data_IF_760513013020
#
_entry.id   IF_760513013020
#
_cell.length_a   1.000
_cell.length_b   1.000
_cell.length_c   1.000
_cell.angle_alpha   90.00
_cell.angle_beta   90.00
_cell.angle_gamma   90.00
#
_symmetry.space_group_name_H-M   'P 1'
#
loop_
_entity.id
_entity.type
_entity.pdbx_description
1 polymer ?
#
# COMPACT_ATOMS: atom_id res chain seq x y z
N UNK A 1 15.11 -4.34 2.81
CA UNK A 1 13.99 -3.34 2.66
C UNK A 1 14.13 -2.21 3.62
N UNK A 2 13.94 -1.38 2.95
CA UNK A 2 14.33 0.49 3.41
C UNK A 2 13.13 0.05 4.80
N UNK A 3 13.26 0.87 5.78
CA UNK A 3 12.28 1.43 7.00
C UNK A 3 11.01 1.79 6.46
N UNK A 4 10.84 3.04 5.26
CA UNK A 4 9.63 2.58 4.96
C UNK A 4 8.91 1.78 4.53
N UNK A 5 9.32 1.27 3.67
CA UNK A 5 9.17 -0.06 3.21
C UNK A 5 8.44 -1.04 4.84
N UNK A 6 9.20 -1.23 5.85
CA UNK A 6 9.24 -1.30 7.01
C UNK A 6 7.21 -1.21 7.01
N UNK A 7 7.39 0.38 7.51
CA UNK A 7 6.22 1.10 7.70
C UNK A 7 5.49 0.49 7.01
N UNK A 8 5.00 0.43 5.90
CA UNK A 8 3.71 0.18 4.97
C UNK A 8 3.47 -1.64 5.88
N UNK A 9 4.42 -2.50 5.37
CA UNK A 9 4.04 -3.74 5.90
C UNK A 9 3.75 -3.93 6.63
N UNK A 10 3.97 -3.22 8.21
CA UNK A 10 3.65 -3.44 9.49
C UNK A 10 2.09 -2.81 9.30
N UNK A 11 1.44 -1.51 9.12
CA UNK A 11 -0.08 -0.99 9.19
C UNK A 11 -0.14 -1.88 7.90
N UNK A 12 -0.21 -2.41 6.84
CA UNK A 12 -1.17 -3.43 6.53
C UNK A 12 -1.80 -4.35 6.64
N UNK A 13 -1.44 -4.81 7.43
CA UNK A 13 -1.96 -5.87 8.91
C UNK A 13 -3.31 -4.81 9.64
N UNK A 14 -3.31 -3.73 9.79
CA UNK A 14 -4.40 -3.17 10.43
C UNK A 14 -6.07 -3.09 9.35
N UNK A 15 -5.37 -3.32 8.18
CA UNK A 15 -6.73 -3.54 7.35
C UNK A 15 -7.48 -2.26 6.61
N UNK A 16 -6.76 -0.87 6.83
CA UNK A 16 -7.35 0.03 6.45
C UNK A 16 -7.11 0.56 4.94
N UNK A 17 -6.33 -0.83 4.25
CA UNK A 17 -5.80 -0.41 2.76
C UNK A 17 -4.13 -0.20 2.89
N UNK A 18 -3.31 0.44 1.55
CA UNK A 18 -2.06 0.65 1.82
C UNK A 18 -1.88 1.71 2.25
N UNK A 19 -1.16 2.09 3.60
CA UNK A 19 -0.26 2.95 4.27
C UNK A 19 0.91 3.62 3.12
N UNK A 20 0.59 4.52 3.19
CA UNK A 20 1.63 5.86 2.77
C UNK A 20 2.75 6.23 3.59
N UNK A 21 4.23 6.00 3.85
CA UNK A 21 4.66 6.81 4.28
C UNK A 21 5.49 8.16 4.03
N UNK A 22 4.53 8.72 2.82
CA UNK A 22 4.67 10.04 2.57
C UNK A 22 3.09 10.14 1.94
N UNK A 23 2.80 10.87 3.05
CA UNK A 23 1.09 11.32 2.42
C UNK A 23 1.11 12.91 1.76
N UNK A 24 2.28 13.41 1.98
CA UNK A 24 1.94 14.78 1.43
C UNK A 24 1.71 14.85 -0.20
N UNK A 25 1.16 15.46 -1.07
CA UNK A 25 1.26 15.97 -2.63
C UNK A 25 2.01 16.31 -3.41
N UNK A 26 3.01 15.55 -4.18
CA UNK A 26 3.69 16.50 -4.72
C UNK A 26 3.91 17.95 -5.47
N UNK A 27 5.21 17.98 -5.16
CA UNK A 27 5.01 20.16 -5.10
C UNK A 27 5.20 19.91 -6.64
N UNK A 28 5.42 19.31 -7.95
CA UNK A 28 5.11 19.06 -9.05
C UNK A 28 3.33 19.38 -9.64
N UNK A 29 2.71 19.35 -8.45
CA UNK A 29 1.30 19.68 -8.66
C UNK A 29 0.90 20.64 -8.95
N UNK A 30 -0.06 21.05 -9.79
CA UNK A 30 -0.57 22.06 -9.97
C UNK A 30 -1.60 22.83 -8.50
N UNK A 31 -1.58 23.63 -7.90
CA UNK A 31 -2.12 24.33 -6.88
C UNK A 31 -3.47 23.89 -6.35
N UNK A 32 -4.32 23.43 -7.50
CA UNK A 32 -5.46 22.65 -7.46
C UNK A 32 -5.50 20.96 -7.11
N UNK A 33 -4.36 20.73 -8.28
CA UNK A 33 -4.10 19.11 -7.71
C UNK A 33 -3.68 18.66 -6.20
N UNK A 34 -2.89 19.89 -5.54
CA UNK A 34 -2.28 19.73 -4.19
C UNK A 34 -3.19 20.31 -3.15
N UNK A 35 -4.08 20.65 -3.70
CA UNK A 35 -5.24 21.06 -2.91
C UNK A 35 -6.27 20.28 -2.24
N UNK A 36 -6.36 19.09 -3.66
CA UNK A 36 -7.50 17.98 -3.36
C UNK A 36 -6.07 16.30 -3.02
N UNK A 37 -5.24 16.44 -3.32
CA UNK A 37 -4.34 15.66 -3.12
C UNK A 37 -4.66 13.97 -3.63
N UNK A 38 -4.36 12.91 -3.73
CA UNK A 38 -4.56 11.91 -4.47
C UNK A 38 -6.17 12.07 -4.28
N UNK A 39 -7.06 11.46 -5.49
CA UNK A 39 -8.40 11.76 -5.54
C UNK A 39 -9.04 9.32 -6.34
N UNK A 40 -10.27 9.30 -6.13
CA UNK A 40 -10.73 8.77 -6.48
C UNK A 40 -10.88 8.44 -7.57
N UNK A 41 -10.10 6.81 -8.32
CA UNK A 41 -10.21 7.16 -10.12
C UNK A 41 -8.71 7.64 -10.31
N UNK A 42 -7.75 7.83 -9.51
CA UNK A 42 -6.00 8.13 -10.08
C UNK A 42 -5.73 6.79 -10.04
N UNK A 43 -5.21 6.72 -11.25
CA UNK A 43 -3.99 5.66 -12.03
C UNK A 43 -2.89 5.89 -11.55
N UNK A 44 -1.92 5.31 -10.92
CA UNK A 44 -0.33 5.44 -10.83
C UNK A 44 -0.09 4.23 -9.78
N UNK A 45 1.57 4.63 -9.63
CA UNK A 45 2.02 4.00 -8.77
C UNK A 45 2.46 4.07 -8.04
N UNK A 46 2.92 3.16 -6.83
CA UNK A 46 3.71 3.36 -5.55
C UNK A 46 5.22 3.88 -5.66
N UNK A 47 5.85 4.65 -5.14
CA UNK A 47 7.15 5.39 -5.12
C UNK A 47 7.92 4.61 -4.16
N UNK A 48 9.09 4.38 -3.87
CA UNK A 48 10.11 3.76 -3.17
C UNK A 48 10.47 5.01 -2.35
N UNK A 49 9.89 6.22 -2.82
CA UNK A 49 9.95 7.15 -1.54
C UNK A 49 8.60 7.14 -0.39
N UNK A 50 7.67 6.02 -0.67
CA UNK A 50 6.97 5.94 0.21
C UNK A 50 5.40 7.04 -0.23
N UNK A 51 5.54 7.77 -1.27
CA UNK A 51 4.60 8.16 -1.99
C UNK A 51 3.60 7.81 -3.01
N UNK A 52 2.63 8.79 -4.00
CA UNK A 52 2.24 7.70 -4.91
C UNK A 52 1.94 8.70 -5.89
N UNK A 53 2.73 8.14 -7.54
CA UNK A 53 3.11 8.95 -9.12
C UNK A 53 1.65 8.59 -9.41
N UNK A 54 1.28 10.03 -9.33
CA UNK A 54 -0.16 9.77 -10.34
C UNK A 54 0.00 9.97 -12.27
N UNK A 55 -0.20 9.13 -12.63
CA UNK A 55 -0.16 9.44 -14.12
C UNK A 55 -1.71 9.78 -14.67
N UNK A 56 -2.81 9.42 -14.28
CA UNK A 56 -3.90 9.86 -14.77
C UNK A 56 -5.14 9.50 -14.05
N UNK A 57 -6.30 10.57 -14.35
CA UNK A 57 -7.38 9.81 -13.15
C UNK A 57 -8.24 9.33 -14.48
N UNK A 58 -9.00 8.57 -14.41
CA UNK A 58 -10.27 7.97 -14.75
C UNK A 58 -11.81 8.87 -15.10
N UNK A 59 -11.29 9.30 -14.05
CA UNK A 59 -13.33 10.20 -13.64
C UNK A 59 -12.81 11.69 -13.92
N UNK A 60 -11.73 12.41 -14.28
CA UNK A 60 -11.69 13.36 -15.13
C UNK A 60 -11.69 13.38 -16.66
N UNK A 61 -12.18 14.60 -17.19
CA UNK A 61 -12.14 14.31 -18.63
C UNK A 61 -10.47 14.46 -19.44
N UNK A 62 -10.33 14.13 -20.28
CA UNK A 62 -8.73 14.74 -20.81
C UNK A 62 -8.14 15.78 -20.96
N UNK A 63 -8.81 16.59 -20.59
CA UNK A 63 -8.26 18.35 -20.79
C UNK A 63 -7.87 18.47 -19.10
N UNK A 64 -8.33 17.53 -18.30
CA UNK A 64 -8.70 18.08 -16.57
C UNK A 64 -6.91 18.14 -16.19
N UNK A 65 -6.54 19.68 -15.34
CA UNK A 65 -5.13 19.57 -14.73
C UNK A 65 -5.00 18.16 -14.27
N UNK A 66 -5.17 17.08 -13.91
CA UNK A 66 -5.07 15.96 -13.40
C UNK A 66 -4.61 14.94 -14.31
N UNK A 67 -4.99 15.06 -15.41
CA UNK A 67 -4.23 14.46 -16.22
C UNK A 67 -3.25 15.06 -17.61
N UNK A 68 -2.40 15.73 -16.74
CA UNK A 68 -1.23 16.70 -17.14
C UNK A 68 -0.74 15.71 -18.01
N UNK A 69 0.08 14.55 -18.03
CA UNK A 69 0.72 13.53 -18.04
C UNK A 69 0.02 13.17 -19.54
N UNK A 70 -1.13 13.37 -20.42
CA UNK A 70 -2.05 12.76 -21.17
C UNK A 70 -2.59 12.00 -20.41
N UNK A 71 -3.49 10.63 -21.46
CA UNK A 71 -4.05 9.64 -21.07
C UNK A 71 -3.72 8.50 -21.65
N UNK A 72 -4.29 7.64 -21.58
CA UNK A 72 -3.87 6.30 -22.55
C UNK A 72 -4.52 6.22 -24.15
N UNK A 73 -3.98 5.44 -25.15
CA UNK A 73 -4.80 5.66 -26.31
C UNK A 73 -5.61 4.33 -25.71
N UNK A 74 -7.76 5.43 -26.28
CA UNK A 74 -8.90 4.43 -25.69
C UNK A 74 -9.31 5.07 -24.61
N UNK A 75 -8.83 5.92 -23.90
CA UNK A 75 -9.39 6.33 -22.90
C UNK A 75 -10.96 6.68 -22.50
N UNK A 76 -11.35 6.17 -21.55
CA UNK A 76 -12.48 6.29 -21.55
C UNK A 76 -13.07 6.85 -20.05
N UNK A 77 -13.45 8.35 -20.33
CA UNK A 77 -14.02 8.88 -19.53
C UNK A 77 -15.14 7.81 -18.14
N UNK A 78 -14.84 7.78 -17.33
CA UNK A 78 -15.77 7.24 -15.73
C UNK A 78 -16.76 8.94 -15.25
N UNK A 79 -17.93 9.01 -15.94
CA UNK A 79 -18.64 9.72 -15.22
C UNK A 79 -19.89 8.80 -13.72
N UNK A 80 -19.23 9.03 -12.77
CA UNK A 80 -19.77 8.21 -11.95
C UNK A 80 -21.35 9.04 -11.47
N UNK A 81 -21.75 9.86 -12.00
CA UNK A 81 -23.16 9.98 -11.97
C UNK A 81 -23.16 10.60 -10.10
N UNK A 82 -24.59 10.47 -9.68
CA UNK A 82 -25.08 10.88 -8.43
C UNK A 82 -25.10 10.52 -7.58
N UNK A 83 -24.50 10.99 -6.28
CA UNK A 83 -23.97 10.36 -4.88
C UNK A 83 -22.94 9.17 -5.04
N UNK A 84 -22.05 9.30 -5.57
CA UNK A 84 -20.71 7.51 -6.02
C UNK A 84 -20.03 7.54 -4.54
N UNK A 85 -19.85 8.60 -3.57
CA UNK A 85 -18.68 8.08 -2.79
C UNK A 85 -19.71 8.00 -1.21
N UNK A 86 -19.27 6.95 -0.41
CA UNK A 86 -19.48 6.93 1.13
C UNK A 86 -18.53 7.57 1.77
N UNK A 87 -18.94 8.63 2.61
CA UNK A 87 -18.12 9.68 3.41
C UNK A 87 -18.46 9.42 4.84
N UNK A 88 -17.00 8.74 5.46
CA UNK A 88 -16.96 8.75 6.64
C UNK A 88 -16.17 10.37 7.21
N UNK A 89 -16.31 11.30 7.65
CA UNK A 89 -15.51 12.39 8.24
C UNK A 89 -14.69 12.32 9.16
N UNK A 90 -15.35 11.58 10.59
CA UNK A 90 -14.60 11.07 11.64
C UNK A 90 -14.31 9.75 11.38
N UNK A 91 -13.86 9.29 10.37
CA UNK A 91 -13.13 7.82 10.30
C UNK A 91 -11.85 7.53 11.83
N UNK A 92 -11.45 8.61 11.46
CA UNK A 92 -10.52 8.51 12.87
C UNK A 92 -10.80 10.03 13.46
N UNK A 93 -10.47 9.96 14.77
CA UNK A 93 -10.38 11.25 15.89
C UNK A 93 -9.56 11.74 16.02
N UNK A 94 -9.34 12.75 16.58
CA UNK A 94 -8.37 13.86 16.05
C UNK A 94 -7.42 13.32 17.78
N UNK A 95 -5.87 13.28 17.50
CA UNK A 95 -4.96 12.46 18.44
C UNK A 95 -5.48 10.83 18.63
N UNK A 96 -5.68 10.53 17.65
CA UNK A 96 -6.11 8.75 17.47
C UNK A 96 -4.67 8.44 16.70
N UNK A 97 -4.17 7.37 17.08
CA UNK A 97 -3.35 6.69 16.19
C UNK A 97 -3.10 5.47 15.80
N UNK A 98 -2.65 4.95 14.28
CA UNK A 98 -2.99 3.44 14.33
C UNK A 98 -1.98 2.59 13.88
N UNK A 99 -1.61 1.72 14.94
CA UNK A 99 -0.39 0.78 15.22
C UNK A 99 -0.52 -0.51 14.38
N UNK A 100 0.27 -1.62 14.45
CA UNK A 100 0.40 -3.00 14.17
C UNK A 100 0.69 -3.39 15.47
N UNK A 101 0.80 -3.24 16.64
CA UNK A 101 0.92 -3.49 18.29
C UNK A 101 0.39 -2.62 19.19
N UNK A 102 0.38 -2.73 20.41
CA UNK A 102 -0.40 -2.39 21.41
C UNK A 102 0.56 -1.05 21.63
N UNK A 103 0.04 0.08 21.95
CA UNK A 103 0.82 0.98 22.22
C UNK A 103 0.56 1.81 23.56
N UNK A 104 1.16 2.65 24.57
CA UNK A 104 0.93 3.39 25.67
C UNK A 104 0.29 4.98 25.00
N UNK A 105 -0.35 5.29 25.07
CA UNK A 105 -0.68 6.78 24.84
C UNK A 105 -0.16 7.68 26.40
N UNK A 106 0.01 8.62 26.23
CA UNK A 106 0.67 9.04 27.27
C UNK A 106 0.23 10.46 26.75
N UNK A 107 -0.42 11.80 26.94
CA UNK A 107 -0.69 12.79 27.37
C UNK A 107 0.26 13.55 28.36
N UNK A 108 0.83 14.47 28.11
CA UNK A 108 1.43 15.42 28.73
C UNK A 108 0.96 16.89 28.36
N UNK A 109 -0.17 16.83 29.39
CA UNK A 109 -0.42 18.03 28.98
C UNK A 109 0.34 19.19 30.16
N UNK A 110 1.31 20.29 29.40
CA UNK A 110 1.81 21.11 30.78
C UNK A 110 0.73 21.75 31.31
N UNK A 111 0.42 21.89 32.13
CA UNK A 111 -0.48 22.51 33.05
C UNK A 111 -2.53 22.96 32.68
N UNK A 112 -3.01 21.92 32.58
CA UNK A 112 -4.03 21.83 33.22
C UNK A 112 -4.71 20.64 33.70
N UNK A 113 -4.85 20.58 34.95
CA UNK A 113 -5.76 18.79 35.72
C UNK A 113 -7.21 19.16 34.90
N UNK A 114 -7.16 18.65 33.43
CA UNK A 114 -8.85 18.46 33.38
C UNK A 114 -8.41 17.04 32.54
N UNK A 115 -9.77 16.47 33.24
CA UNK A 115 -9.87 14.39 32.81
C UNK A 115 -10.75 14.70 31.59
N UNK A 116 -10.75 15.64 30.75
CA UNK A 116 -11.53 15.54 29.75
C UNK A 116 -10.98 14.95 28.41
N UNK A 117 -11.05 13.75 28.26
CA UNK A 117 -10.41 13.06 27.31
C UNK A 117 -10.69 13.39 25.54
N UNK A 118 -11.93 14.30 25.39
CA UNK A 118 -11.94 14.75 24.20
C UNK A 118 -12.15 16.37 23.57
N UNK A 119 -10.98 16.99 24.11
CA UNK A 119 -11.23 19.12 24.20
C UNK A 119 -10.27 19.00 22.98
N UNK A 120 -10.58 19.62 22.15
CA UNK A 120 -9.75 20.55 21.08
C UNK A 120 -7.99 20.41 21.76
N UNK A 121 -7.05 19.87 20.96
CA UNK A 121 -5.75 19.99 21.17
C UNK A 121 -5.24 21.40 21.55
N UNK A 122 -5.22 21.80 22.73
CA UNK A 122 -4.97 23.73 22.91
C UNK A 122 -3.29 23.92 22.66
N UNK A 123 -3.36 24.50 22.78
CA UNK A 123 -1.41 25.06 22.10
C UNK A 123 -0.89 24.53 23.91
N UNK A 124 0.26 24.05 23.35
CA UNK A 124 1.05 23.03 24.55
C UNK A 124 1.05 21.89 24.47
N UNK A 125 -0.34 21.00 24.36
CA UNK A 125 -0.47 19.75 24.77
C UNK A 125 0.52 18.56 23.65
N UNK A 126 0.58 17.58 24.42
CA UNK A 126 1.90 16.48 23.91
C UNK A 126 1.32 15.38 24.15
N UNK A 127 0.84 14.83 22.85
CA UNK A 127 0.85 13.30 22.50
C UNK A 127 1.79 12.64 21.92
N UNK A 128 2.05 11.67 23.21
CA UNK A 128 2.78 10.21 23.10
C UNK A 128 2.55 9.16 22.88
N UNK A 129 2.96 8.70 22.06
CA UNK A 129 2.74 6.67 21.96
C UNK A 129 4.05 6.14 21.74
N UNK A 130 3.82 5.15 22.76
CA UNK A 130 4.82 4.11 22.36
C UNK A 130 5.00 2.63 22.27
N UNK A 131 5.74 2.00 21.77
CA UNK A 131 5.40 0.41 21.70
C UNK A 131 6.91 -0.04 22.52
N UNK A 132 6.82 -1.28 23.51
CA UNK A 132 7.27 -2.22 23.70
C UNK A 132 7.85 -3.08 22.45
N UNK A 133 7.02 -3.16 21.65
CA UNK A 133 7.72 -4.47 20.70
C UNK A 133 8.90 -4.25 19.95
N UNK A 134 9.40 -5.26 19.29
CA UNK A 134 10.95 -5.55 18.70
C UNK A 134 10.79 -5.05 17.39
N UNK A 135 9.41 -4.67 17.07
CA UNK A 135 9.00 -4.23 15.19
C UNK A 135 7.93 -3.34 15.62
N UNK A 136 7.61 -2.13 15.44
CA UNK A 136 6.46 -1.56 15.51
C UNK A 136 6.48 0.08 14.46
N UNK A 137 5.35 -0.18 13.74
CA UNK A 137 5.01 0.96 13.07
C UNK A 137 3.66 1.72 13.08
N UNK A 138 3.86 2.85 13.28
CA UNK A 138 2.92 4.25 14.11
C UNK A 138 2.41 4.96 13.26
N UNK A 139 1.49 5.36 13.24
CA UNK A 139 0.45 6.58 12.30
C UNK A 139 -0.05 7.35 13.56
N UNK A 140 0.50 8.07 13.68
CA UNK A 140 -0.24 9.53 14.74
C UNK A 140 -0.99 10.51 13.69
N UNK A 141 -2.43 10.75 14.14
CA UNK A 141 -3.23 11.29 13.24
C UNK A 141 -4.12 12.51 14.36
N UNK A 142 -3.09 13.70 14.80
CA UNK A 142 -3.47 14.99 15.44
C UNK A 142 -4.46 15.25 15.09
N UNK A 143 -5.09 15.91 13.88
CA UNK A 143 -6.75 16.27 13.51
C UNK A 143 -7.27 15.41 12.84
N UNK A 144 -6.85 14.09 13.23
CA UNK A 144 -7.52 13.02 12.90
C UNK A 144 -7.57 13.00 11.31
N UNK A 145 -8.83 11.71 11.03
CA UNK A 145 -8.50 11.76 9.28
C UNK A 145 -10.11 11.76 9.08
N UNK A 146 -10.30 11.08 7.55
CA UNK A 146 -11.78 11.10 6.93
C UNK A 146 -11.55 10.20 6.26
N UNK A 147 -12.16 9.53 5.87
CA UNK A 147 -12.44 8.18 4.63
C UNK A 147 -13.29 8.28 3.46
N UNK A 148 -13.16 8.29 2.16
CA UNK A 148 -14.02 8.63 0.87
C UNK A 148 -13.39 7.25 0.09
N UNK A 149 -14.81 6.37 -0.21
CA UNK A 149 -14.40 5.17 -0.74
C UNK A 149 -15.10 5.03 -1.76
N UNK A 150 -15.49 4.78 -3.17
CA UNK A 150 -16.46 4.72 -4.13
C UNK A 150 -17.32 3.16 -3.50
N UNK A 151 -18.25 3.70 -3.96
CA UNK A 151 -19.35 2.54 -3.59
C UNK A 151 -19.83 1.32 -4.22
N UNK A 152 -19.62 1.61 -5.62
CA UNK A 152 -19.25 0.74 -6.84
C UNK A 152 -18.32 0.22 -7.16
N UNK A 153 -17.29 -0.38 -6.52
CA UNK A 153 -15.86 -0.58 -6.81
C UNK A 153 -16.14 -1.51 -8.29
N UNK A 154 -16.74 -2.12 -8.56
CA UNK A 154 -16.66 -3.27 -9.88
C UNK A 154 -16.68 -2.21 -10.94
N UNK A 155 -17.63 -1.04 -11.33
CA UNK A 155 -17.34 0.16 -12.30
C UNK A 155 -15.81 0.48 -12.65
N UNK A 156 -14.84 0.46 -11.77
CA UNK A 156 -13.37 0.55 -12.05
C UNK A 156 -12.57 -0.84 -12.04
N UNK A 157 -13.39 -1.78 -11.62
CA UNK A 157 -12.36 -3.47 -11.71
C UNK A 157 -12.80 -3.72 -13.70
N UNK A 158 -13.93 -3.17 -14.06
CA UNK A 158 -14.76 -3.59 -15.01
C UNK A 158 -13.35 -2.84 -15.97
N UNK A 159 -13.61 -2.08 -15.89
CA UNK A 159 -12.40 -0.14 -16.83
C UNK A 159 -11.02 -0.78 -16.86
N UNK A 160 -10.93 -1.00 -15.64
CA UNK A 160 -9.16 -1.53 -15.18
C UNK A 160 -8.76 -2.76 -16.14
N UNK A 161 -9.71 -3.95 -16.02
CA UNK A 161 -9.62 -5.14 -16.83
C UNK A 161 -9.94 -4.75 -18.55
N UNK A 162 -10.82 -3.90 -19.21
CA UNK A 162 -10.83 -3.97 -20.49
C UNK A 162 -9.49 -3.19 -20.74
N UNK A 163 -9.08 -2.01 -19.68
CA UNK A 163 -7.59 -0.83 -20.57
C UNK A 163 -6.21 -1.32 -20.04
N UNK A 164 -6.13 -2.20 -19.25
CA UNK A 164 -4.88 -2.88 -18.79
C UNK A 164 -3.98 -2.58 -19.04
N UNK A 165 -3.92 -3.21 -20.35
CA UNK A 165 -2.35 -3.30 -21.84
C UNK A 165 -2.37 -1.99 -21.94
N UNK A 166 -3.16 -1.35 -22.23
CA UNK A 166 -3.26 0.36 -23.13
C UNK A 166 -2.85 1.44 -21.70
N UNK A 167 -3.27 1.31 -21.15
CA UNK A 167 -2.74 1.88 -19.14
C UNK A 167 -0.91 1.29 -19.04
N UNK A 168 -0.42 0.07 -19.33
CA UNK A 168 0.89 0.20 -19.33
C UNK A 168 1.50 0.07 -20.99
N UNK A 169 0.77 0.10 -21.79
CA UNK A 169 1.24 0.97 -23.17
C UNK A 169 1.97 2.24 -22.97
N UNK A 170 0.91 3.12 -22.12
CA UNK A 170 0.70 4.39 -21.81
C UNK A 170 1.65 5.04 -21.30
N UNK A 171 1.98 4.56 -20.04
CA UNK A 171 2.69 4.46 -18.75
C UNK A 171 4.07 4.00 -19.66
N UNK A 172 4.53 3.26 -19.91
CA UNK A 172 5.97 3.01 -20.29
C UNK A 172 6.58 4.60 -21.40
N UNK A 173 5.44 4.71 -22.13
CA UNK A 173 5.84 5.97 -22.81
C UNK A 173 6.21 6.89 -22.14
N UNK A 174 5.85 7.28 -21.05
CA UNK A 174 6.11 8.40 -19.90
C UNK A 174 7.38 7.93 -19.41
N UNK A 175 8.28 7.02 -20.10
CA UNK A 175 9.78 6.38 -18.97
C UNK A 175 9.64 6.28 -17.69
N UNK A 176 8.39 6.52 -16.99
CA UNK A 176 8.20 6.46 -15.38
C UNK A 176 9.21 4.88 -14.86
N UNK A 177 9.06 4.00 -15.30
CA UNK A 177 10.22 2.58 -14.77
C UNK A 177 9.29 1.34 -14.13
N UNK A 178 7.29 2.30 -14.23
CA UNK A 178 6.50 1.26 -13.77
C UNK A 178 6.52 -0.34 -13.94
N UNK A 179 7.15 -1.25 -13.44
CA UNK A 179 7.33 -2.62 -13.33
C UNK A 179 5.87 -3.21 -13.54
N UNK A 180 5.39 -4.03 -14.12
CA UNK A 180 4.10 -5.06 -14.56
C UNK A 180 3.82 -5.68 -12.58
N UNK A 181 2.71 -4.98 -12.47
CA UNK A 181 2.05 -5.20 -11.14
C UNK A 181 1.90 -4.37 -10.56
N UNK A 182 2.69 -3.30 -10.87
CA UNK A 182 2.67 -1.54 -10.15
C UNK A 182 1.60 -0.89 -10.13
N UNK A 183 0.96 -1.06 -11.58
CA UNK A 183 -0.22 -0.24 -11.49
C UNK A 183 -1.41 0.08 -10.73
N UNK A 184 -1.68 0.65 -10.04
CA UNK A 184 -3.06 0.87 -9.22
C UNK A 184 -3.89 1.64 -9.37
N UNK A 185 -4.85 1.68 -9.15
CA UNK A 185 -6.14 2.25 -9.27
C UNK A 185 -7.07 2.36 -8.10
N UNK A 186 -6.75 3.89 -7.59
CA UNK A 186 -7.73 4.43 -6.34
C UNK A 186 -8.80 4.21 -6.26
N UNK A 187 -9.61 3.68 -5.38
CA UNK A 187 -10.76 3.40 -5.15
C UNK A 187 -11.74 4.46 -3.91
N UNK A 188 -10.55 4.52 -3.16
CA UNK A 188 -10.96 4.49 -1.79
C UNK A 188 -9.21 5.81 -0.95
N UNK A 189 -9.46 6.35 -0.07
CA UNK A 189 -8.70 7.45 0.66
C UNK A 189 -9.18 7.23 2.18
N UNK A 190 -7.94 7.76 2.63
CA UNK A 190 -7.79 8.32 4.14
C UNK A 190 -7.14 9.58 4.22
N UNK A 191 -7.14 10.57 4.11
CA UNK A 191 -6.97 11.94 4.27
C UNK A 191 -6.96 12.52 5.85
N UNK A 192 -5.82 13.11 5.91
CA UNK A 192 -5.51 14.11 7.13
C UNK A 192 -5.27 15.34 7.20
N UNK A 193 -5.33 16.07 8.23
CA UNK A 193 -4.55 17.80 7.81
C UNK A 193 -3.06 17.19 8.23
N UNK A 194 -3.07 16.92 9.10
CA UNK A 194 -1.44 16.50 9.75
C UNK A 194 -1.01 14.89 10.01
N UNK A 195 0.39 14.20 10.11
CA UNK A 195 0.09 13.23 10.27
C UNK A 195 1.95 13.11 10.68
N UNK A 196 2.05 12.27 11.89
CA UNK A 196 3.47 11.54 12.15
C UNK A 196 3.60 10.29 12.07
N UNK A 197 4.55 9.87 10.84
CA UNK A 197 4.86 8.28 10.63
C UNK A 197 6.23 7.63 11.53
N UNK A 198 6.38 7.15 12.10
CA UNK A 198 7.52 6.22 12.73
C UNK A 198 7.52 4.59 12.44
N UNK A 199 8.43 3.98 11.93
CA UNK A 199 8.64 2.67 12.39
C UNK A 199 10.24 2.42 12.55
N UNK A 200 10.40 0.68 13.99
CA UNK A 200 11.83 1.05 14.12
C UNK A 200 11.34 -0.50 14.34
N UNK A 201 13.03 -1.09 14.29
CA UNK A 201 13.13 -2.65 14.13
C UNK A 201 14.39 -2.69 15.20
N UNK A 202 14.49 -3.44 16.43
CA UNK A 202 15.15 -3.87 17.43
C UNK A 202 15.77 -5.24 17.17
N UNK A 203 17.28 -5.05 17.30
CA UNK A 203 17.75 -6.59 17.37
C UNK A 203 17.71 -6.96 18.83
N UNK A 204 16.96 -6.31 19.35
CA UNK A 204 16.85 -6.26 21.10
C UNK A 204 15.65 -6.19 21.55
N UNK A 205 15.11 -7.35 22.72
CA UNK A 205 14.32 -6.87 23.31
C UNK A 205 14.18 -6.02 24.34
N UNK A 206 14.88 -5.02 24.13
CA UNK A 206 14.83 -3.84 24.88
C UNK A 206 14.79 -2.68 24.36
N UNK A 207 14.43 -2.35 23.58
CA UNK A 207 14.28 -1.10 22.76
C UNK A 207 12.55 -0.52 22.64
N UNK A 208 12.19 0.49 22.90
CA UNK A 208 10.64 0.99 22.43
C UNK A 208 10.85 2.00 21.55
N UNK A 209 9.84 2.04 20.98
CA UNK A 209 9.62 3.11 19.85
C UNK A 209 8.97 3.66 20.75
N UNK A 210 9.07 5.10 20.31
CA UNK A 210 8.55 6.14 20.99
C UNK A 210 8.25 7.13 19.86
N UNK A 211 7.08 7.60 19.69
CA UNK A 211 6.78 8.71 18.88
C UNK A 211 6.00 10.07 19.43
N UNK A 212 6.67 11.09 19.76
CA UNK A 212 5.54 12.54 20.48
C UNK A 212 5.53 13.51 19.53
N UNK A 213 4.51 13.98 20.01
CA UNK A 213 4.16 15.17 19.27
C UNK A 213 3.62 16.00 20.03
N UNK A 214 4.35 17.33 19.85
CA UNK A 214 3.59 18.86 20.45
C UNK A 214 3.17 19.80 19.64
N UNK A 215 1.93 20.23 20.17
CA UNK A 215 1.43 21.31 19.48
C UNK A 215 2.26 22.50 19.90
N UNK A 216 2.91 23.57 18.76
CA UNK A 216 3.77 24.56 19.02
C UNK A 216 2.94 25.70 18.00
N UNK A 217 2.53 27.12 19.01
CA UNK A 217 1.73 28.13 19.04
C UNK A 217 2.80 29.17 17.92
N UNK A 218 2.47 29.08 16.79
CA UNK A 218 2.90 30.03 15.90
C UNK A 218 1.65 31.39 15.81
N UNK A 219 2.38 32.41 16.60
CA UNK A 219 1.73 33.75 16.51
C UNK A 219 1.33 34.35 17.85
N UNK A 220 0.64 35.23 17.54
CA UNK A 220 0.02 36.28 18.48
C UNK A 220 -1.36 36.45 18.23
N UNK A 221 -2.36 35.88 18.28
CA UNK A 221 -3.99 36.26 17.50
C UNK A 221 -4.05 35.52 16.20
N UNK A 222 -4.41 34.23 16.47
CA UNK A 222 -5.07 33.60 15.56
C UNK A 222 -4.75 31.97 15.22
N UNK A 223 -4.71 31.44 16.59
CA UNK A 223 -5.23 29.92 16.61
C UNK A 223 -4.60 28.85 15.33
N UNK A 224 -3.42 29.11 14.67
CA UNK A 224 -2.65 28.59 14.41
C UNK A 224 -1.84 27.86 15.07
N UNK A 225 -2.05 26.44 14.87
CA UNK A 225 -0.86 25.69 15.68
C UNK A 225 -0.26 24.68 14.59
N UNK A 226 1.16 24.89 14.68
CA UNK A 226 2.16 24.59 13.91
C UNK A 226 2.70 22.84 14.97
N UNK A 227 2.70 21.64 14.46
CA UNK A 227 3.20 20.49 15.42
C UNK A 227 4.54 20.57 15.18
N UNK A 228 5.53 19.67 16.03
CA UNK A 228 6.30 19.64 16.78
C UNK A 228 7.03 17.75 16.98
N UNK A 229 7.36 16.95 16.79
CA UNK A 229 7.78 15.84 17.41
C UNK A 229 9.11 15.41 17.29
N UNK A 230 9.41 14.65 18.27
CA UNK A 230 10.12 13.39 18.47
C UNK A 230 10.02 11.86 18.35
N UNK A 231 11.54 11.59 17.89
CA UNK A 231 10.81 10.03 17.69
C UNK A 231 12.42 9.68 18.04
N UNK A 232 12.29 8.18 18.80
CA UNK A 232 13.29 7.03 18.88
C UNK A 232 13.44 6.15 18.23
N UNK A 233 13.20 6.10 16.54
CA UNK A 233 12.83 5.20 15.75
C UNK A 233 14.24 4.95 14.33
N UNK A 234 13.96 3.88 13.55
CA UNK A 234 14.68 4.18 12.59
C UNK A 234 14.74 5.10 11.35
N UNK A 235 12.95 5.02 11.12
CA UNK A 235 12.16 6.23 10.23
C UNK A 235 11.09 6.45 11.05
N UNK A 236 11.50 8.25 10.87
CA UNK A 236 10.37 9.15 11.09
C UNK A 236 9.98 9.86 10.20
N UNK A 237 8.86 10.57 9.89
CA UNK A 237 8.48 11.41 9.00
C UNK A 237 7.58 11.88 9.47
N UNK A 238 7.46 13.63 9.01
CA UNK A 238 6.13 14.40 9.77
C UNK A 238 5.60 15.11 8.79
N UNK A 239 4.11 15.28 8.83
CA UNK A 239 3.43 16.42 7.91
C UNK A 239 2.58 17.26 8.32
N UNK A 240 2.31 18.15 7.18
CA UNK A 240 2.75 18.77 6.55
C UNK A 240 4.02 19.43 6.69
N UNK A 241 5.13 19.50 5.59
CA UNK A 241 6.23 20.67 5.76
C UNK A 241 5.52 21.82 5.05
N UNK A 242 5.42 22.99 5.39
CA UNK A 242 4.94 23.94 4.97
C UNK A 242 6.07 25.13 5.61
N UNK A 243 6.17 26.13 4.39
CA UNK A 243 6.85 27.19 4.54
C UNK A 243 5.67 28.22 5.84
N UNK A 244 6.45 29.08 6.89
CA UNK A 244 6.00 29.61 7.63
C UNK A 244 4.80 31.14 7.03
N UNK A 245 3.89 31.08 7.32
CA UNK A 245 2.88 32.22 6.87
C UNK A 245 1.76 31.66 5.77
N UNK A 246 1.72 30.54 5.39
CA UNK A 246 0.93 29.84 4.55
C UNK A 246 -0.53 29.66 5.54
N UNK A 247 -1.90 29.43 4.91
CA UNK A 247 -2.86 29.05 5.72
C UNK A 247 -3.00 27.32 5.96
N UNK A 248 -3.71 27.03 7.20
CA UNK A 248 -4.09 25.54 7.04
C UNK A 248 -4.73 25.29 5.90
N UNK A 249 -4.27 23.96 5.43
CA UNK A 249 -4.40 23.75 3.83
C UNK A 249 -5.56 22.78 4.30
N UNK A 250 -6.32 22.59 3.49
CA UNK A 250 -6.89 21.37 3.09
C UNK A 250 -6.84 19.78 3.60
N UNK A 251 -7.67 19.05 4.05
CA UNK A 251 -7.29 18.01 4.04
C UNK A 251 -6.97 16.96 2.87
N UNK A 252 -5.57 17.14 2.58
CA UNK A 252 -5.00 16.41 1.22
C UNK A 252 -3.86 15.79 1.44
N UNK A 253 -3.79 15.26 2.73
CA UNK A 253 -2.50 14.21 3.15
C UNK A 253 -2.99 12.91 3.17
N UNK A 254 -2.95 12.09 2.15
CA UNK A 254 -3.54 10.96 2.01
C UNK A 254 -2.57 9.95 3.04
N UNK A 255 -3.07 9.22 3.75
CA UNK A 255 -2.64 8.32 5.30
C UNK A 255 -2.88 6.73 4.42
N UNK A 256 -4.00 6.39 3.93
CA UNK A 256 -4.14 5.19 3.36
C UNK A 256 -4.64 5.39 1.75
N UNK A 257 -4.49 4.32 1.27
CA UNK A 257 -4.77 4.19 -0.14
C UNK A 257 -6.13 2.90 -0.43
N UNK A 258 -6.96 2.70 -0.61
CA UNK A 258 -7.76 1.35 -1.28
C UNK A 258 -7.93 1.30 -2.63
N UNK A 259 -7.53 0.20 -3.59
CA UNK A 259 -7.86 0.18 -4.91
C UNK A 259 -7.31 -0.95 -5.45
N UNK A 260 -7.65 -1.03 -6.54
CA UNK A 260 -7.17 -2.63 -7.62
C UNK A 260 -5.74 -2.27 -7.91
N UNK A 261 -4.93 -3.66 -7.31
CA UNK A 261 -3.58 -3.69 -8.02
C UNK A 261 -3.88 -4.36 -9.26
N UNK A 262 -2.94 -4.04 -10.29
CA UNK A 262 -3.51 -4.63 -11.73
C UNK A 262 -1.77 -4.90 -12.37
N UNK A 263 -2.01 -6.25 -13.16
CA UNK A 263 -1.15 -7.04 -13.83
C UNK A 263 -1.40 -7.37 -15.19
N UNK A 264 -0.62 -7.56 -16.41
CA UNK A 264 -0.93 -7.86 -17.24
C UNK A 264 0.00 -9.63 -17.58
N UNK A 265 -0.31 -10.14 -18.44
CA UNK A 265 0.53 -11.45 -18.88
C UNK A 265 1.67 -10.87 -19.79
N UNK A 266 2.80 -11.50 -18.94
CA UNK A 266 4.11 -11.20 -19.99
C UNK A 266 4.05 -12.41 -21.19
N UNK A 267 4.04 -11.29 -22.57
CA UNK A 267 4.26 -12.39 -23.44
C UNK A 267 3.32 -12.86 -24.19
N UNK A 268 1.97 -12.90 -23.98
CA UNK A 268 0.67 -13.65 -24.24
C UNK A 268 -0.49 -12.74 -25.32
N UNK A 269 -1.34 -13.10 -25.79
CA UNK A 269 -2.24 -12.35 -26.14
C UNK A 269 -3.66 -12.39 -25.59
N UNK A 270 -4.67 -11.52 -25.64
CA UNK A 270 -6.20 -11.38 -24.06
C UNK A 270 -6.76 -12.17 -24.12
N UNK A 271 -7.70 -12.85 -23.11
CA UNK A 271 -8.87 -12.86 -22.54
C UNK A 271 -9.35 -12.31 -21.09
N UNK A 272 -10.18 -11.92 -20.64
CA UNK A 272 -10.14 -11.40 -18.91
C UNK A 272 -10.48 -12.69 -18.12
N UNK A 273 -10.26 -12.23 -16.89
CA UNK A 273 -10.54 -13.25 -15.54
C UNK A 273 -10.83 -12.30 -14.15
N UNK A 274 -12.03 -12.80 -13.47
CA UNK A 274 -11.95 -12.37 -12.39
C UNK A 274 -12.42 -13.12 -11.55
N UNK A 275 -12.16 -12.49 -10.41
CA UNK A 275 -12.15 -13.23 -8.60
C UNK A 275 -13.59 -12.55 -8.32
N UNK A 276 -14.43 -13.55 -7.96
CA UNK A 276 -15.85 -13.64 -7.38
C UNK A 276 -16.36 -14.24 -6.30
N UNK A 277 -17.02 -13.35 -5.01
CA UNK A 277 -17.28 -13.88 -3.70
C UNK A 277 -18.32 -15.11 -3.98
N UNK A 278 -17.43 -16.27 -3.50
CA UNK A 278 -18.31 -17.67 -3.52
C UNK A 278 -19.20 -18.11 -1.52
N UNK A 279 -19.91 -19.01 -1.82
CA UNK A 279 -20.60 -19.48 -1.26
C UNK A 279 -19.93 -20.66 -0.51
N UNK A 280 -19.20 -21.79 -1.55
CA UNK A 280 -18.75 -23.20 -1.14
C UNK A 280 -17.56 -23.48 -1.97
N UNK A 281 -16.02 -23.63 -1.63
CA UNK A 281 -14.92 -23.80 -1.75
C UNK A 281 -14.51 -25.11 -2.57
N UNK A 282 -15.01 -26.02 -3.12
CA UNK A 282 -14.73 -27.52 -3.66
C UNK A 282 -14.04 -27.31 -4.82
N UNK A 283 -13.60 -26.54 -5.77
CA UNK A 283 -12.99 -26.57 -7.09
C UNK A 283 -11.61 -26.30 -6.82
N UNK A 284 -11.17 -25.65 -5.77
CA UNK A 284 -9.46 -25.37 -5.86
C UNK A 284 -8.77 -26.52 -5.33
N UNK A 285 -9.07 -26.92 -4.18
CA UNK A 285 -8.51 -28.38 -3.37
C UNK A 285 -8.29 -29.48 -4.42
N UNK A 286 -8.81 -29.59 -5.22
CA UNK A 286 -8.83 -30.88 -6.55
C UNK A 286 -7.73 -30.38 -7.40
N UNK A 287 -7.57 -28.89 -7.63
CA UNK A 287 -6.28 -28.78 -8.44
C UNK A 287 -5.44 -28.60 -7.96
N UNK A 288 -5.25 -27.94 -6.76
CA UNK A 288 -3.70 -27.54 -6.18
C UNK A 288 -2.77 -29.44 -5.92
N UNK A 289 -3.79 -30.39 -6.29
CA UNK A 289 -3.18 -31.62 -6.06
C UNK A 289 -2.47 -32.25 -7.67
N UNK A 290 -2.94 -31.35 -8.72
CA UNK A 290 -2.12 -31.73 -10.06
C UNK A 290 -1.11 -30.82 -9.95
N UNK A 291 -0.44 -29.85 -9.59
CA UNK A 291 0.94 -28.93 -9.09
C UNK A 291 1.69 -29.41 -8.02
N UNK A 292 1.48 -30.61 -7.88
CA UNK A 292 2.94 -31.83 -6.63
C UNK A 292 2.68 -30.49 -5.15
N UNK A 293 2.14 -29.78 -4.91
CA UNK A 293 2.04 -30.06 -3.81
C UNK A 293 0.86 -29.97 -2.85
N UNK A 294 1.72 -31.15 -1.92
CA UNK A 294 1.53 -31.86 -0.93
C UNK A 294 1.57 -30.91 0.60
N UNK A 295 0.40 -30.91 1.20
CA UNK A 295 0.01 -30.58 2.66
C UNK A 295 0.14 -31.46 3.33
N UNK A 296 1.74 -31.94 3.90
CA UNK A 296 1.43 -32.45 5.01
C UNK A 296 2.64 -31.92 5.81
N UNK A 297 2.26 -32.12 7.36
CA UNK A 297 3.26 -30.81 8.33
C UNK A 297 4.02 -31.57 8.49
N UNK A 298 5.43 -30.70 8.40
CA UNK A 298 6.50 -31.27 8.55
C UNK A 298 6.77 -31.83 9.79
N UNK A 299 6.81 -33.07 10.27
CA UNK A 299 7.64 -33.76 11.51
C UNK A 299 9.18 -33.92 11.64
N UNK A 300 9.62 -33.22 12.82
CA UNK A 300 10.90 -33.02 12.45
C UNK A 300 11.81 -34.16 12.31
N UNK A 301 12.61 -34.24 11.43
CA UNK A 301 13.97 -35.15 11.18
C UNK A 301 15.33 -34.48 11.59
N UNK A 302 15.76 -35.33 12.70
CA UNK A 302 17.39 -34.96 13.21
C UNK A 302 18.55 -35.24 12.14
N UNK A 303 19.19 -34.51 12.38
CA UNK A 303 20.74 -34.92 11.15
C UNK A 303 21.52 -36.24 11.33
N UNK A 304 22.02 -36.65 10.60
CA UNK A 304 22.74 -37.35 10.40
C UNK A 304 24.42 -36.90 10.33
N UNK A 305 25.39 -37.45 11.26
CA UNK A 305 26.63 -36.85 11.17
C UNK A 305 27.52 -37.38 10.53
N UNK A 306 28.51 -36.73 9.47
CA UNK A 306 30.18 -37.06 9.34
C UNK A 306 30.23 -38.47 8.73
N UNK A 307 31.52 -38.01 7.84
CA UNK A 307 32.28 -38.64 7.11
C UNK A 307 32.88 -38.32 5.65
N UNK A 308 34.38 -37.24 6.35
CA UNK A 308 35.33 -37.00 5.47
C UNK A 308 35.62 -37.75 4.87
N UNK A 309 36.34 -37.68 3.78
CA UNK A 309 38.07 -37.96 3.36
C UNK A 309 38.25 -37.64 1.88
N UNK A 310 38.76 -36.36 1.78
CA UNK A 310 39.79 -36.12 0.31
C UNK A 310 40.71 -37.62 -0.09
N UNK A 311 40.81 -37.23 -1.51
CA UNK A 311 42.18 -37.08 -1.63
C UNK A 311 41.99 -35.92 -2.76
N UNK A 312 43.97 -35.19 -2.57
CA UNK A 312 44.14 -34.29 -4.01
C UNK A 312 44.68 -34.83 -5.28
N UNK A 313 44.36 -34.41 -5.98
CA UNK A 313 45.63 -34.20 -7.25
C UNK A 313 45.39 -33.05 -8.12
N UNK A 314 46.22 -31.94 -8.67
CA UNK A 314 46.48 -31.35 -9.42
C UNK A 314 45.95 -30.88 -10.93
N UNK A 315 45.20 -30.70 -11.19
CA UNK A 315 46.44 -29.88 -12.70
C UNK A 315 45.51 -28.37 -13.01
N UNK A 316 46.81 -27.43 -13.53
CA UNK A 316 46.82 -26.36 -13.98
C UNK A 316 46.27 -26.09 -15.23
N UNK A 317 44.82 -25.17 -15.33
CA UNK A 317 44.93 -24.58 -16.33
C UNK A 317 44.09 -22.84 -16.32
N UNK A 318 44.54 -22.00 -16.30
CA UNK A 318 44.16 -20.63 -16.30
C UNK A 318 43.40 -20.16 -17.51
N UNK A 319 42.56 -19.79 -17.77
CA UNK A 319 41.57 -18.56 -18.55
C UNK A 319 41.17 -17.84 -18.02
N UNK A 320 42.33 -16.55 -18.11
CA UNK A 320 41.33 -14.77 -18.21
C UNK A 320 39.92 -14.53 -17.41
N UNK A 321 40.00 -14.61 -16.65
CA UNK A 321 37.84 -14.78 -15.50
C UNK A 321 37.59 -13.02 -16.12
N UNK A 322 37.29 -12.99 -16.96
CA UNK A 322 36.58 -11.42 -16.96
C UNK A 322 36.08 -10.97 -16.10
N UNK A 323 36.70 -10.08 -15.13
CA UNK A 323 36.19 -9.41 -14.30
C UNK A 323 34.65 -9.31 -14.55
N UNK A 324 33.72 -10.02 -14.34
CA UNK A 324 32.44 -9.53 -14.00
C UNK A 324 32.47 -8.88 -12.63
N UNK A 325 32.16 -7.37 -13.21
CA UNK A 325 31.61 -6.09 -11.83
C UNK A 325 30.26 -7.33 -11.50
N UNK A 326 30.12 -8.16 -10.42
CA UNK A 326 29.28 -8.07 -10.19
C UNK A 326 28.38 -6.54 -9.43
N UNK A 327 27.88 -6.13 -10.00
CA UNK A 327 26.93 -4.77 -9.57
C UNK A 327 26.26 -5.56 -8.49
N UNK A 328 26.45 -5.59 -7.30
CA UNK A 328 25.63 -6.05 -6.25
C UNK A 328 24.25 -5.70 -6.47
N UNK A 329 23.14 -6.56 -7.15
CA UNK A 329 22.02 -5.94 -7.53
C UNK A 329 21.22 -5.10 -5.87
N UNK A 330 20.82 -4.13 -5.65
CA UNK A 330 20.83 -3.06 -4.55
C UNK A 330 19.41 -3.57 -4.40
N UNK A 331 18.79 -3.96 -3.17
CA UNK A 331 17.91 -5.01 -2.95
C UNK A 331 16.87 -4.02 -3.03
N UNK A 332 15.73 -4.92 -3.73
CA UNK A 332 14.57 -4.19 -4.72
C UNK A 332 14.31 -3.13 -4.38
N UNK A 333 14.27 -1.92 -5.05
CA UNK A 333 13.48 -0.69 -4.58
C UNK A 333 11.93 -0.59 -4.81
N UNK A 334 11.42 -1.57 -4.93
CA UNK A 334 9.74 -1.79 -5.53
C UNK A 334 9.38 -1.61 -3.62
N UNK A 335 7.87 -0.92 -3.88
CA UNK A 335 7.54 -1.08 -2.48
C UNK A 335 6.69 -2.33 -2.71
N UNK A 336 6.60 -2.67 -1.56
CA UNK A 336 6.28 -4.18 -1.24
C UNK A 336 4.38 -3.84 -1.17
N UNK A 337 3.60 -5.06 -1.68
CA UNK A 337 2.36 -5.06 -2.18
C UNK A 337 1.84 -6.67 -2.25
N UNK A 338 1.07 -6.98 -1.11
CA UNK A 338 0.06 -8.21 -1.17
C UNK A 338 -0.01 -8.96 -2.09
N UNK A 339 -0.83 -8.18 -3.32
CA UNK A 339 -1.58 -8.39 -4.44
C UNK A 339 -0.73 -8.67 -5.10
N UNK A 340 0.57 -8.38 -5.39
CA UNK A 340 1.90 -9.20 -6.27
C UNK A 340 1.90 -9.86 -6.68
N UNK A 341 2.03 -11.09 -5.57
CA UNK A 341 1.95 -12.11 -5.42
C UNK A 341 0.66 -12.83 -5.62
N UNK A 342 0.05 -12.40 -5.68
CA UNK A 342 -2.25 -12.83 -6.22
C UNK A 342 -2.28 -12.69 -7.35
N UNK A 343 -1.74 -11.66 -7.59
CA UNK A 343 -2.14 -11.36 -9.55
C UNK A 343 -0.83 -12.36 -10.07
N UNK A 344 0.45 -12.38 -10.11
CA UNK A 344 0.72 -13.06 -10.69
C UNK A 344 0.56 -14.22 -10.33
N UNK A 345 -0.22 -15.21 -9.29
CA UNK A 345 -0.58 -16.57 -9.01
C UNK A 345 -1.65 -16.65 -9.89
N UNK A 346 -2.17 -15.09 -9.75
CA UNK A 346 -4.11 -15.19 -10.79
C UNK A 346 -3.31 -15.94 -12.42
N UNK A 347 -2.46 -15.10 -12.92
CA UNK A 347 -2.00 -15.03 -14.12
C UNK A 347 -1.26 -16.22 -14.48
N UNK A 348 -0.69 -17.08 -13.44
CA UNK A 348 -0.15 -18.20 -13.79
C UNK A 348 -1.04 -19.35 -14.08
N UNK A 349 -2.00 -19.82 -12.82
CA UNK A 349 -3.23 -20.16 -13.05
C UNK A 349 -4.03 -20.25 -14.22
N UNK A 350 -4.50 -18.88 -14.78
CA UNK A 350 -5.53 -18.56 -15.88
C UNK A 350 -4.44 -18.44 -17.25
N UNK A 351 -3.30 -18.63 -17.86
CA UNK A 351 -3.04 -17.98 -18.88
C UNK A 351 -3.78 -17.50 -19.91
N UNK A 352 -4.73 -17.62 -20.27
CA UNK A 352 -5.85 -17.35 -21.22
C UNK A 352 -5.72 -15.38 -20.90
N UNK A 353 -5.84 -15.21 -19.33
CA UNK A 353 -6.16 -14.08 -19.08
C UNK A 353 -5.17 -13.00 -19.55
N UNK A 354 -5.57 -11.62 -19.63
CA UNK A 354 -5.50 -10.57 -20.32
C UNK A 354 -4.63 -9.58 -19.12
N UNK A 355 -5.54 -9.37 -18.53
CA UNK A 355 -5.07 -8.73 -17.07
C UNK A 355 -5.54 -9.53 -15.94
N UNK A 356 -4.81 -9.31 -14.48
CA UNK A 356 -5.11 -9.48 -12.99
C UNK A 356 -5.43 -8.38 -12.41
N UNK A 357 -6.53 -8.18 -12.04
CA UNK A 357 -6.61 -7.41 -10.84
C UNK A 357 -7.23 -8.37 -9.53
N UNK A 358 -6.32 -7.58 -7.83
CA UNK A 358 -7.33 -7.96 -6.92
C UNK A 358 -7.48 -6.38 -5.77
N UNK A 359 -8.67 -6.43 -5.35
CA UNK A 359 -8.61 -4.80 -5.01
C UNK A 359 -7.79 -5.43 -3.02
N UNK A 360 -7.73 -4.00 -2.75
CA UNK A 360 -7.31 -3.61 -1.20
C UNK A 360 -8.21 -4.84 -0.15
N UNK A 361 -9.41 -4.54 -0.28
CA UNK A 361 -10.55 -5.31 0.52
C UNK A 361 -10.35 -6.68 0.63
N UNK A 362 -10.01 -7.10 -0.82
CA UNK A 362 -9.96 -8.83 -1.24
C UNK A 362 -9.16 -9.32 -0.51
N UNK A 363 -7.83 -8.50 -0.92
CA UNK A 363 -6.29 -9.65 -0.04
C UNK A 363 -6.42 -9.51 1.86
N UNK A 364 -7.14 -8.00 2.23
CA UNK A 364 -7.27 -7.83 3.68
C UNK A 364 -8.19 -8.68 4.18
N UNK A 365 -9.53 -8.93 3.74
CA UNK A 365 -10.18 -10.37 3.99
C UNK A 365 -9.72 -11.41 4.56
N UNK A 366 -8.77 -11.72 4.19
CA UNK A 366 -8.28 -13.05 4.80
C UNK A 366 -7.48 -13.03 5.81
N UNK A 367 -6.90 -12.06 6.20
CA UNK A 367 -6.09 -11.67 7.22
C UNK A 367 -6.86 -12.17 8.59
N UNK A 368 -6.04 -12.90 9.42
CA UNK A 368 -6.62 -13.11 11.08
C UNK A 368 -6.59 -12.14 12.00
N UNK A 369 -7.25 -12.10 12.94
CA UNK A 369 -7.67 -10.89 13.63
C UNK A 369 -6.42 -10.93 14.60
N UNK A 370 -5.76 -9.89 14.00
CA UNK A 370 -4.22 -9.29 15.77
C UNK A 370 -3.19 -10.31 15.01
N UNK A 371 -3.27 -10.02 13.47
CA UNK A 371 -2.01 -10.75 12.47
C UNK A 371 -0.81 -9.35 12.87
N UNK A 372 0.38 -9.89 13.52
CA UNK A 372 1.52 -8.83 13.61
C UNK A 372 2.23 -8.73 12.36
N UNK A 373 1.95 -9.83 11.14
CA UNK A 373 2.78 -9.52 10.78
C UNK A 373 2.02 -10.17 9.06
N UNK A 374 1.62 -9.54 7.88
CA UNK A 374 1.24 -10.39 6.50
C UNK A 374 1.63 -11.24 6.43
N UNK A 375 0.99 -12.68 5.93
CA UNK A 375 1.14 -14.13 6.21
C UNK A 375 2.39 -14.12 4.99
N UNK A 376 3.23 -15.23 4.64
CA UNK A 376 3.87 -15.40 3.34
C UNK A 376 3.24 -15.65 2.34
N UNK A 377 3.95 -15.31 1.27
CA UNK A 377 3.19 -15.33 -0.36
C UNK A 377 2.45 -16.71 -0.15
N UNK A 378 2.73 -18.08 0.31
CA UNK A 378 2.29 -19.15 -0.28
C UNK A 378 0.60 -19.16 0.50
N UNK A 379 0.71 -18.80 2.12
CA UNK A 379 -0.10 -19.08 3.40
C UNK A 379 -1.15 -18.14 2.99
N UNK A 380 -0.71 -16.78 1.94
CA UNK A 380 -1.52 -15.60 1.90
C UNK A 380 -2.74 -15.94 0.53
N UNK A 381 -2.04 -16.86 -0.31
CA UNK A 381 -2.53 -17.27 -1.41
C UNK A 381 -3.33 -18.30 -1.67
N UNK A 382 -3.12 -18.98 -0.54
CA UNK A 382 -3.89 -19.89 0.36
C UNK A 382 -4.71 -19.65 0.53
N UNK A 383 -5.11 -18.95 1.38
CA UNK A 383 -6.18 -18.38 2.12
C UNK A 383 -7.25 -17.19 0.80
N UNK A 384 -6.40 -16.82 0.26
CA UNK A 384 -7.06 -16.23 -0.72
C UNK A 384 -7.90 -16.91 -1.97
N UNK A 385 -7.54 -17.94 -2.56
CA UNK A 385 -8.16 -19.06 -3.21
C UNK A 385 -9.05 -20.20 -2.57
N UNK A 386 -8.81 -20.19 -1.36
CA UNK A 386 -10.03 -20.81 -0.56
C UNK A 386 -11.17 -19.86 -0.17
N UNK A 387 -11.02 -18.85 -0.65
CA UNK A 387 -12.13 -17.80 0.06
C UNK A 387 -12.98 -17.15 -0.93
N UNK A 388 -12.05 -17.35 -2.43
CA UNK A 388 -12.96 -16.63 -3.54
C UNK A 388 -12.79 -17.51 -4.58
N UNK A 389 -13.42 -17.66 -5.61
CA UNK A 389 -13.84 -18.63 -6.91
C UNK A 389 -12.83 -17.63 -7.66
N UNK A 390 -12.36 -18.36 -8.57
CA UNK A 390 -11.64 -17.37 -9.65
C UNK A 390 -12.51 -17.75 -11.11
N UNK A 391 -13.11 -16.86 -11.45
CA UNK A 391 -13.86 -17.75 -12.92
C UNK A 391 -13.27 -16.53 -14.15
N UNK A 392 -13.12 -17.26 -15.28
CA UNK A 392 -12.17 -17.04 -16.54
C UNK A 392 -14.13 -16.48 -17.04
N UNK A 393 -13.97 -15.32 -17.55
CA UNK A 393 -14.84 -14.78 -18.30
C UNK A 393 -14.50 -14.09 -19.84
N UNK A 394 -15.14 -15.53 -20.84
CA UNK A 394 -14.65 -15.19 -22.15
C UNK A 394 -16.12 -14.10 -22.48
N UNK A 395 -15.58 -13.09 -22.99
CA UNK A 395 -16.40 -11.75 -23.70
C UNK A 395 -16.89 -12.55 -24.68
N UNK A 396 -18.24 -12.71 -24.41
CA UNK A 396 -19.49 -13.43 -25.05
C UNK A 396 -19.00 -12.17 -26.46
N UNK A 397 -18.44 -12.35 -27.31
CA UNK A 397 -18.44 -12.05 -29.03
C UNK A 397 -20.08 -12.51 -29.64
N UNK A 398 -20.70 -11.28 -29.51
CA UNK A 398 -21.90 -11.02 -30.07
C UNK A 398 -21.61 -11.27 -31.72
N UNK A 399 -21.80 -12.80 -31.69
CA UNK A 399 -21.88 -13.10 -33.34
C UNK A 399 -23.74 -13.04 -33.82
N UNK A 400 -24.01 -11.64 -34.12
CA UNK A 400 -25.08 -11.87 -34.80
C UNK A 400 -25.18 -11.75 -36.18
N UNK A 401 -25.55 -12.67 -36.88
CA UNK A 401 -25.66 -12.65 -38.09
C UNK A 401 -26.34 -11.88 -38.53
#
# INVERSE_FOLDING_TARGET
>A
MSDRDLYSRLLLTTGNGYPLSYPQPSDELSPECQARGLEIGDVGALSSDGSFNVFFNICRPHDDPANRLGVPVGFEHIDLGSDPFISNKTCHLPGSHISNTKVEKRRLDLDAQVDNVFSPVGAGAVIGVSSASTKAAILLLPDGASRLDLRFVNTFKDLALRHAQSWYAFVTTLRTGVENGDLYLITGTDKSVSWGVAAARHHTKRGHISLKLSAVQTGSAGGSHAWSWEANSTFADMGPRRPPGEAQSTQNQTVFLRGYRIAIPLGKKPSQVVLVPDSKPATFFRWLKSFGWSTTPTAAVEPPRDNGSAPHNDDSSTPRTKRMVAVEYSPTTRPFHPADAINKRILESFPEASAAVIHDDEWTSVLEQNEEAIPDESELIRRIFARYETTSMFGTRNTTN
#
